data_IF_443474634847
#
_entry.id   IF_443474634847
#
_cell.length_a   1.000
_cell.length_b   1.000
_cell.length_c   1.000
_cell.angle_alpha   90.00
_cell.angle_beta   90.00
_cell.angle_gamma   90.00
#
_symmetry.space_group_name_H-M   'P 1'
#
loop_
_entity.id
_entity.type
_entity.pdbx_description
1 polymer ?
#
# COMPACT_ATOMS: atom_id res chain seq x y z
N UNK A 1 -7.93 -34.03 -22.45
CA UNK A 1 -8.05 -32.89 -22.82
C UNK A 1 -7.27 -31.60 -22.96
N UNK A 2 -6.32 -31.81 -24.57
CA UNK A 2 -4.90 -31.43 -24.04
C UNK A 2 -4.64 -29.89 -24.45
N UNK A 3 -4.42 -28.88 -23.50
CA UNK A 3 -2.97 -27.70 -23.37
C UNK A 3 -2.06 -27.51 -24.14
N UNK A 4 -2.08 -27.20 -25.31
CA UNK A 4 -0.68 -27.05 -26.04
C UNK A 4 -0.32 -25.93 -26.41
N UNK A 5 1.10 -25.33 -25.45
CA UNK A 5 1.90 -24.44 -25.44
C UNK A 5 2.02 -23.59 -26.79
N UNK A 6 2.49 -22.83 -26.67
CA UNK A 6 3.61 -22.10 -27.62
C UNK A 6 4.49 -21.58 -26.81
N UNK A 7 5.99 -22.22 -26.71
CA UNK A 7 7.33 -22.08 -26.18
C UNK A 7 7.92 -21.01 -27.43
N UNK A 8 8.54 -20.35 -27.84
CA UNK A 8 9.91 -20.11 -28.24
C UNK A 8 11.17 -19.95 -26.77
N UNK A 9 12.22 -20.59 -27.46
CA UNK A 9 13.24 -20.73 -26.71
C UNK A 9 14.13 -19.24 -27.12
N UNK A 10 15.32 -18.71 -26.53
CA UNK A 10 16.36 -19.05 -25.19
C UNK A 10 17.56 -17.81 -25.05
N UNK A 11 18.31 -17.78 -23.57
CA UNK A 11 19.26 -18.36 -23.64
C UNK A 11 19.61 -18.19 -22.12
N UNK A 12 20.23 -18.81 -21.46
CA UNK A 12 21.45 -19.05 -20.18
C UNK A 12 21.90 -17.37 -19.94
N UNK A 13 22.64 -17.13 -18.69
CA UNK A 13 22.88 -18.21 -17.63
C UNK A 13 23.35 -17.56 -15.96
N UNK A 14 23.32 -18.20 -14.98
CA UNK A 14 24.01 -17.88 -13.63
C UNK A 14 23.67 -16.91 -12.95
N UNK A 15 23.58 -16.94 -11.57
CA UNK A 15 24.34 -16.31 -9.91
C UNK A 15 23.78 -15.49 -9.89
N UNK A 16 22.65 -14.91 -8.75
CA UNK A 16 23.54 -14.81 -7.07
C UNK A 16 21.96 -14.85 -6.21
N UNK A 17 22.05 -15.62 -5.12
CA UNK A 17 20.81 -15.58 -4.37
C UNK A 17 21.24 -14.05 -3.53
N UNK A 18 19.71 -13.57 -4.00
CA UNK A 18 19.95 -12.37 -2.96
C UNK A 18 18.39 -11.84 -2.57
N UNK A 19 18.32 -11.48 -1.79
CA UNK A 19 16.61 -11.20 -0.90
C UNK A 19 15.93 -10.00 -2.35
N UNK A 20 15.06 -9.88 -2.87
CA UNK A 20 14.56 -8.89 -3.38
C UNK A 20 13.09 -8.33 -2.36
N UNK A 21 13.26 -7.54 -1.90
CA UNK A 21 11.84 -6.70 -1.26
C UNK A 21 11.37 -5.78 -2.47
N UNK A 22 10.78 -6.39 -3.46
CA UNK A 22 9.99 -5.39 -4.64
C UNK A 22 8.39 -5.46 -4.31
N UNK A 23 8.30 -4.19 -3.82
CA UNK A 23 6.79 -3.30 -3.67
C UNK A 23 6.89 -2.85 -4.86
N UNK A 24 6.39 -3.24 -5.74
CA UNK A 24 6.03 -2.25 -7.35
C UNK A 24 4.54 -2.34 -7.06
N UNK A 25 4.30 -1.14 -7.15
CA UNK A 25 3.14 0.02 -7.66
C UNK A 25 3.29 -0.13 -9.20
N UNK A 26 3.05 -1.18 -9.84
CA UNK A 26 3.60 -1.14 -11.44
C UNK A 26 1.97 -1.26 -12.02
N UNK A 27 1.46 -0.59 -12.94
CA UNK A 27 0.65 -0.84 -13.99
C UNK A 27 0.55 0.76 -14.45
N UNK A 28 1.51 1.14 -15.34
CA UNK A 28 1.08 2.55 -15.93
C UNK A 28 1.80 2.01 -17.47
N UNK A 29 0.94 1.93 -18.61
CA UNK A 29 1.52 2.73 -19.75
C UNK A 29 1.80 4.12 -19.83
N UNK A 30 2.54 4.44 -20.83
CA UNK A 30 3.01 5.64 -21.04
C UNK A 30 1.88 7.03 -21.25
N UNK A 31 2.17 8.09 -20.48
CA UNK A 31 0.53 8.47 -20.64
C UNK A 31 1.84 10.35 -20.53
N UNK A 32 1.77 10.97 -21.69
CA UNK A 32 2.25 12.10 -22.13
C UNK A 32 1.77 12.92 -21.03
N UNK A 33 3.57 13.60 -20.51
CA UNK A 33 3.15 14.57 -19.35
C UNK A 33 2.49 16.15 -19.54
N UNK A 34 1.06 16.84 -19.16
CA UNK A 34 0.36 17.78 -19.14
C UNK A 34 0.89 18.64 -18.01
N UNK A 35 1.64 20.04 -18.01
CA UNK A 35 1.83 20.39 -16.55
C UNK A 35 0.22 21.21 -16.56
N UNK A 36 0.11 21.04 -14.97
CA UNK A 36 -0.87 21.85 -14.48
C UNK A 36 -0.53 21.97 -12.77
N UNK A 37 -0.73 23.18 -12.55
CA UNK A 37 -0.76 23.97 -11.36
C UNK A 37 -2.40 23.44 -10.41
N UNK A 38 -1.44 22.91 -9.59
CA UNK A 38 -2.74 22.51 -8.08
C UNK A 38 -3.07 23.85 -7.78
N UNK A 39 -4.13 24.27 -7.94
CA UNK A 39 -4.87 25.30 -6.96
C UNK A 39 -5.68 24.68 -5.77
N UNK A 40 -5.11 24.75 -4.33
CA UNK A 40 -5.68 24.54 -3.42
C UNK A 40 -6.84 24.90 -2.92
N UNK A 41 -8.01 24.82 -2.95
CA UNK A 41 -8.88 25.29 -1.97
C UNK A 41 -9.49 24.26 -1.19
N UNK A 42 -9.85 24.83 -0.30
CA UNK A 42 -10.06 23.83 1.37
C UNK A 42 -11.69 23.71 0.95
N UNK A 43 -12.04 22.15 1.32
CA UNK A 43 -12.81 21.30 1.45
C UNK A 43 -13.49 21.68 3.26
N UNK A 44 -14.45 22.89 3.00
CA UNK A 44 -15.22 23.42 4.08
C UNK A 44 -16.27 22.76 3.91
N UNK A 45 -16.36 21.33 4.98
CA UNK A 45 -17.66 20.64 5.61
C UNK A 45 -16.93 19.40 5.37
N UNK A 46 -17.45 19.23 7.17
CA UNK A 46 -17.16 18.13 7.81
C UNK A 46 -18.27 16.49 7.62
N UNK A 47 -19.14 16.71 6.16
CA UNK A 47 -20.02 16.00 5.56
C UNK A 47 -19.23 15.46 4.17
N UNK A 48 -19.00 14.35 3.73
CA UNK A 48 -18.38 14.27 2.82
C UNK A 48 -20.15 13.82 1.66
N UNK A 49 -19.45 14.45 0.94
CA UNK A 49 -21.11 14.61 -0.32
C UNK A 49 -21.55 12.84 0.04
N UNK A 50 -22.98 12.77 -0.25
CA UNK A 50 -23.17 11.06 -0.56
C UNK A 50 -23.00 11.15 -2.11
N UNK A 51 -21.77 9.41 -2.13
CA UNK A 51 -21.61 9.21 -3.36
C UNK A 51 -23.25 8.79 -3.78
N UNK A 52 -22.84 9.35 -5.22
CA UNK A 52 -23.74 8.67 -6.46
C UNK A 52 -23.66 7.62 -6.78
N UNK A 53 -24.62 6.38 -7.15
CA UNK A 53 -24.19 5.18 -7.82
C UNK A 53 -24.71 5.11 -9.37
N UNK A 54 -23.70 4.58 -9.98
CA UNK A 54 -24.34 4.86 -11.48
C UNK A 54 -23.83 3.69 -12.40
N UNK A 55 -24.52 2.83 -13.61
CA UNK A 55 -24.31 1.61 -14.06
C UNK A 55 -23.07 2.43 -15.19
N UNK A 56 -22.29 1.69 -15.09
CA UNK A 56 -21.27 1.60 -16.58
C UNK A 56 -21.27 0.50 -16.97
N UNK A 57 -21.36 0.83 -18.17
CA UNK A 57 -20.86 -0.61 -19.74
C UNK A 57 -19.68 0.10 -20.56
N UNK A 58 -18.63 -0.45 -20.22
CA UNK A 58 -17.48 -0.60 -20.76
C UNK A 58 -16.15 -1.57 -21.68
N UNK A 59 -15.55 -1.23 -22.16
CA UNK A 59 -14.51 -2.33 -22.47
C UNK A 59 -13.47 -2.77 -21.78
N UNK A 60 -13.66 -3.63 -21.30
CA UNK A 60 -12.24 -3.77 -20.26
C UNK A 60 -10.76 -4.23 -21.40
N UNK A 61 -9.71 -4.63 -20.40
CA UNK A 61 -8.09 -4.46 -20.72
C UNK A 61 -8.24 -6.14 -21.88
N UNK A 62 -9.18 -6.58 -20.96
CA UNK A 62 -9.39 -8.09 -22.12
C UNK A 62 -10.72 -8.00 -23.14
N UNK A 63 -10.77 -6.98 -23.62
CA UNK A 63 -11.50 -6.41 -24.61
C UNK A 63 -12.95 -7.16 -24.95
N UNK A 64 -12.96 -7.08 -23.58
CA UNK A 64 -14.93 -7.92 -23.03
C UNK A 64 -15.59 -6.92 -22.27
N UNK A 65 -16.77 -6.73 -22.96
CA UNK A 65 -17.73 -5.36 -22.49
C UNK A 65 -18.64 -6.25 -20.60
N UNK A 66 -18.18 -5.33 -20.26
CA UNK A 66 -18.44 -5.54 -18.80
C UNK A 66 -19.60 -4.25 -18.32
N UNK A 67 -20.83 -4.65 -17.70
CA UNK A 67 -21.44 -3.67 -16.92
C UNK A 67 -21.75 -4.03 -15.63
N UNK A 68 -20.85 -2.71 -14.76
CA UNK A 68 -21.01 -2.57 -13.17
C UNK A 68 -21.60 -1.38 -12.76
N UNK A 69 -21.97 -1.56 -11.68
CA UNK A 69 -22.46 -0.72 -10.40
C UNK A 69 -21.04 -0.05 -9.93
N UNK A 70 -20.85 1.11 -9.87
CA UNK A 70 -19.67 1.73 -9.11
C UNK A 70 -20.30 3.10 -9.19
N UNK A 71 -19.35 3.85 -7.79
CA UNK A 71 -19.80 5.48 -8.10
C UNK A 71 -18.45 6.39 -8.99
N UNK A 72 -18.76 7.37 -9.70
CA UNK A 72 -17.62 7.99 -10.21
C UNK A 72 -16.81 8.68 -9.26
N UNK A 73 -15.66 8.37 -8.88
CA UNK A 73 -14.76 8.96 -8.18
C UNK A 73 -14.35 10.30 -8.81
N UNK A 74 -13.64 9.94 -10.05
CA UNK A 74 -13.41 11.77 -11.02
C UNK A 74 -13.75 11.31 -12.34
N UNK A 75 -14.28 12.36 -13.14
CA UNK A 75 -14.02 12.17 -14.45
C UNK A 75 -13.04 13.32 -14.91
N UNK A 76 -11.69 12.82 -16.08
CA UNK A 76 -10.65 13.27 -16.79
C UNK A 76 -10.98 14.57 -17.55
N UNK A 77 -10.41 15.00 -18.23
CA UNK A 77 -10.52 16.17 -18.89
C UNK A 77 -11.14 15.94 -20.23
N UNK A 78 -10.53 14.73 -20.46
CA UNK A 78 -10.58 13.89 -21.74
C UNK A 78 -11.88 13.02 -22.15
N UNK A 79 -12.86 13.19 -20.97
CA UNK A 79 -14.27 12.22 -20.58
C UNK A 79 -13.57 11.19 -20.03
N UNK A 80 -12.76 10.56 -19.90
CA UNK A 80 -12.15 9.33 -18.97
C UNK A 80 -12.37 8.90 -17.62
N UNK A 81 -13.06 7.99 -17.47
CA UNK A 81 -13.31 8.24 -16.02
C UNK A 81 -12.57 7.14 -14.43
N UNK A 82 -12.66 7.57 -13.40
CA UNK A 82 -12.57 6.59 -12.33
C UNK A 82 -13.76 5.87 -11.88
N UNK A 83 -13.81 4.50 -11.86
CA UNK A 83 -14.87 3.80 -10.99
C UNK A 83 -14.52 3.22 -9.81
N UNK A 84 -15.21 3.43 -8.45
CA UNK A 84 -15.16 2.61 -7.32
C UNK A 84 -16.22 1.91 -7.48
N UNK A 85 -15.87 0.39 -7.20
CA UNK A 85 -17.13 -0.36 -7.34
C UNK A 85 -17.03 -0.53 -5.86
N UNK A 86 -18.51 -1.42 -5.60
CA UNK A 86 -19.00 -1.42 -4.47
C UNK A 86 -18.10 -2.35 -3.74
N UNK A 87 -16.74 -3.16 -3.96
CA UNK A 87 -16.22 -4.24 -3.28
C UNK A 87 -14.81 -3.35 -3.01
N UNK A 88 -14.90 -2.15 -3.52
CA UNK A 88 -13.67 -1.40 -3.22
C UNK A 88 -12.36 -1.28 -4.38
N UNK A 89 -12.42 -2.06 -5.26
CA UNK A 89 -11.54 -1.92 -6.59
C UNK A 89 -12.14 -0.60 -7.28
N UNK A 90 -10.65 0.27 -7.74
CA UNK A 90 -10.66 1.50 -8.66
C UNK A 90 -10.69 0.76 -10.30
N UNK A 91 -11.16 1.13 -11.10
CA UNK A 91 -11.06 0.41 -12.41
C UNK A 91 -10.77 2.02 -13.23
N UNK A 92 -10.70 1.66 -14.42
CA UNK A 92 -10.46 3.35 -15.10
C UNK A 92 -11.45 2.79 -16.59
N UNK A 93 -11.93 3.63 -17.42
CA UNK A 93 -12.51 3.39 -18.41
C UNK A 93 -12.39 4.93 -19.92
N UNK A 94 -11.15 4.61 -20.50
CA UNK A 94 -11.08 5.61 -21.11
C UNK A 94 -12.72 6.24 -22.05
N UNK A 95 -12.33 7.48 -23.01
CA UNK A 95 -13.60 7.77 -23.40
C UNK A 95 -13.89 6.54 -24.72
N UNK A 96 -12.66 6.22 -25.20
CA UNK A 96 -12.96 5.00 -26.00
C UNK A 96 -13.67 3.39 -25.52
N UNK A 97 -13.19 3.73 -24.60
CA UNK A 97 -13.75 2.13 -23.90
C UNK A 97 -15.38 2.02 -23.36
N UNK A 98 -15.63 3.60 -22.83
CA UNK A 98 -17.01 3.95 -22.03
C UNK A 98 -17.82 3.87 -23.11
N UNK A 99 -18.65 2.59 -22.81
CA UNK A 99 -20.03 2.86 -23.87
C UNK A 99 -21.46 3.21 -23.38
N UNK A 100 -21.01 3.41 -22.53
CA UNK A 100 -22.69 3.91 -21.68
C UNK A 100 -22.32 4.33 -19.74
N UNK A 101 -23.37 5.24 -19.32
CA UNK A 101 -22.84 5.58 -18.28
C UNK A 101 -24.35 6.36 -17.69
N UNK A 102 -24.74 5.30 -17.13
CA UNK A 102 -26.38 5.87 -16.62
C UNK A 102 -26.16 6.01 -14.84
N UNK A 103 -26.95 7.09 -14.90
CA UNK A 103 -27.07 7.39 -12.90
C UNK A 103 -28.10 6.69 -11.99
N UNK A 104 -27.92 6.15 -11.58
CA UNK A 104 -29.30 5.30 -10.78
C UNK A 104 -29.79 6.02 -9.41
N UNK A 105 -31.14 6.02 -9.13
CA UNK A 105 -31.74 6.92 -8.35
C UNK A 105 -31.67 6.24 -7.06
N UNK A 106 -30.22 6.07 -6.64
CA UNK A 106 -29.90 5.25 -5.79
C UNK A 106 -28.74 5.68 -4.83
N UNK A 107 -28.23 5.79 -3.70
CA UNK A 107 -26.70 6.14 -3.05
C UNK A 107 -25.80 4.90 -3.62
N UNK A 108 -24.57 5.42 -3.40
CA UNK A 108 -23.59 4.56 -3.64
C UNK A 108 -23.53 3.81 -2.26
N UNK A 109 -23.47 2.34 -2.35
CA UNK A 109 -23.58 1.67 -0.75
C UNK A 109 -22.40 0.16 -1.32
N UNK A 110 -21.38 0.12 -0.07
CA UNK A 110 -20.67 -1.00 -0.72
C UNK A 110 -21.81 -2.17 -0.64
N UNK A 111 -20.85 -3.08 -0.97
CA UNK A 111 -21.65 -4.53 -0.64
C UNK A 111 -21.55 -4.91 0.69
N UNK A 112 -22.60 -5.74 0.92
CA UNK A 112 -23.04 -5.88 1.80
C UNK A 112 -22.14 -7.52 2.30
N UNK A 113 -21.84 -8.01 3.74
CA UNK A 113 -20.99 -9.51 4.15
C UNK A 113 -21.50 -10.33 3.28
N UNK A 114 -23.07 -10.80 2.94
CA UNK A 114 -23.21 -11.94 2.36
C UNK A 114 -22.88 -11.72 0.54
N UNK A 115 -23.47 -10.64 0.57
CA UNK A 115 -23.02 -10.21 -1.44
C UNK A 115 -21.44 -10.40 -1.31
N UNK A 116 -20.74 -9.62 -0.74
CA UNK A 116 -19.08 -9.78 -0.74
C UNK A 116 -18.47 -11.33 -0.09
N UNK A 117 -18.95 -12.03 0.28
CA UNK A 117 -18.28 -13.21 1.14
C UNK A 117 -19.11 -14.75 -0.58
N UNK A 118 -20.63 -14.28 -1.14
CA UNK A 118 -20.48 -15.03 -2.56
C UNK A 118 -19.44 -14.64 -3.03
N UNK A 119 -19.35 -13.22 -3.80
CA UNK A 119 -18.46 -12.88 -4.57
C UNK A 119 -16.75 -13.07 -4.45
N UNK A 120 -16.51 -12.92 -3.20
CA UNK A 120 -14.85 -14.10 -3.19
C UNK A 120 -15.00 -15.34 -2.85
N UNK A 121 -16.22 -16.58 -2.81
CA UNK A 121 -16.03 -17.81 -3.08
C UNK A 121 -16.15 -17.63 -4.31
N UNK A 122 -17.01 -16.98 -5.57
CA UNK A 122 -16.73 -17.19 -6.65
C UNK A 122 -15.50 -17.17 -7.18
N UNK A 123 -14.94 -16.15 -6.82
CA UNK A 123 -13.41 -15.24 -7.30
C UNK A 123 -12.47 -16.41 -6.76
N UNK A 124 -12.03 -16.98 -5.35
CA UNK A 124 -11.10 -17.88 -4.84
C UNK A 124 -11.25 -19.48 -5.10
N UNK A 125 -13.02 -19.77 -4.95
CA UNK A 125 -12.93 -20.83 -4.64
C UNK A 125 -13.21 -21.31 -3.42
N UNK A 126 -13.46 -22.85 -3.27
CA UNK A 126 -14.53 -22.77 -2.05
C UNK A 126 -13.56 -23.27 -0.73
N UNK A 127 -12.75 -23.35 -1.25
CA UNK A 127 -11.61 -23.61 -0.53
C UNK A 127 -10.93 -22.69 0.59
N UNK A 128 -11.48 -21.38 -0.04
CA UNK A 128 -11.07 -19.95 0.86
C UNK A 128 -12.78 -19.59 1.82
N UNK A 129 -11.84 -19.24 3.16
CA UNK A 129 -12.84 -19.13 3.97
C UNK A 129 -12.80 -17.67 4.55
N UNK A 130 -13.99 -16.95 4.10
CA UNK A 130 -14.36 -15.62 4.73
C UNK A 130 -15.11 -15.52 6.25
N UNK A 131 -14.05 -14.32 7.09
CA UNK A 131 -14.25 -13.73 8.08
C UNK A 131 -14.65 -12.51 8.20
N UNK A 132 -15.50 -12.22 8.26
CA UNK A 132 -15.86 -10.71 9.04
C UNK A 132 -15.53 -9.67 9.62
N UNK A 133 -14.96 -8.80 10.34
CA UNK A 133 -14.30 -7.85 11.13
C UNK A 133 -15.23 -6.73 11.35
N UNK A 134 -14.83 -5.57 11.91
CA UNK A 134 -15.54 -4.18 12.18
C UNK A 134 -15.36 -3.47 10.64
N UNK A 135 -14.26 -3.43 10.03
CA UNK A 135 -13.43 -3.03 9.34
C UNK A 135 -12.66 -3.90 8.03
N UNK A 136 -12.40 -5.20 8.27
CA UNK A 136 -12.00 -6.06 7.54
C UNK A 136 -13.08 -7.34 7.01
N UNK A 137 -12.59 -7.38 5.74
CA UNK A 137 -13.02 -8.96 5.25
C UNK A 137 -12.05 -9.40 5.05
N UNK A 138 -11.93 -10.54 5.53
CA UNK A 138 -10.54 -11.91 5.46
C UNK A 138 -11.00 -12.62 4.31
N UNK A 139 -10.60 -12.74 3.42
CA UNK A 139 -10.57 -14.05 2.38
C UNK A 139 -9.56 -15.06 2.36
N UNK A 140 -9.63 -16.12 3.23
CA UNK A 140 -8.57 -17.05 3.68
C UNK A 140 -8.45 -18.25 3.40
N UNK A 141 -7.52 -19.06 2.74
CA UNK A 141 -7.22 -20.34 2.24
C UNK A 141 -6.02 -20.91 3.46
N UNK A 142 -5.42 -20.02 4.41
CA UNK A 142 -4.87 -20.43 5.65
C UNK A 142 -5.40 -21.09 6.67
N UNK A 143 -4.91 -21.76 7.53
CA UNK A 143 -5.66 -22.40 8.87
C UNK A 143 -6.54 -21.39 9.52
N UNK A 144 -7.63 -21.65 9.69
CA UNK A 144 -8.38 -21.04 10.76
C UNK A 144 -7.77 -20.40 11.97
N UNK A 145 -7.36 -21.04 12.67
CA UNK A 145 -6.63 -20.08 13.49
C UNK A 145 -5.29 -18.84 13.61
N UNK A 146 -4.41 -19.28 12.01
CA UNK A 146 -3.82 -18.27 11.52
C UNK A 146 -4.89 -16.87 11.39
N UNK A 147 -6.05 -17.25 10.31
CA UNK A 147 -6.67 -16.43 9.46
C UNK A 147 -6.87 -15.36 11.27
N UNK A 148 -7.98 -15.96 12.46
CA UNK A 148 -8.57 -15.27 13.42
C UNK A 148 -7.30 -14.68 13.98
N UNK A 149 -5.83 -15.55 14.02
CA UNK A 149 -5.25 -14.18 14.46
C UNK A 149 -4.59 -13.02 13.68
N UNK A 150 -4.64 -13.01 12.51
CA UNK A 150 -4.82 -11.89 11.55
C UNK A 150 -5.63 -10.90 11.81
N UNK A 151 -6.96 -11.23 11.98
CA UNK A 151 -7.83 -10.38 11.93
C UNK A 151 -8.06 -9.78 12.89
N UNK A 152 -7.70 -9.92 14.30
CA UNK A 152 -7.21 -9.03 15.49
C UNK A 152 -5.95 -8.48 15.45
N UNK A 153 -5.55 -8.77 14.85
CA UNK A 153 -4.17 -7.90 14.11
C UNK A 153 -4.35 -6.67 13.53
N UNK A 154 -5.39 -7.15 12.92
CA UNK A 154 -5.55 -5.95 10.88
C UNK A 154 -6.15 -5.03 12.22
N UNK A 155 -7.83 -5.35 13.16
CA UNK A 155 -8.94 -4.68 13.66
C UNK A 155 -7.45 -3.62 14.86
N UNK A 156 -6.51 -4.47 15.16
CA UNK A 156 -5.91 -3.41 16.47
C UNK A 156 -5.10 -2.45 15.44
N UNK A 157 -4.37 -2.71 14.78
CA UNK A 157 -3.37 -2.31 14.02
C UNK A 157 -4.17 -0.76 13.25
N UNK A 158 -5.97 -1.29 12.70
CA UNK A 158 -6.41 0.05 12.26
C UNK A 158 -6.80 0.93 13.63
N UNK A 159 -6.88 0.63 14.67
CA UNK A 159 -7.34 1.49 15.80
C UNK A 159 -6.23 2.24 16.25
N UNK A 160 -4.97 1.28 16.18
CA UNK A 160 -3.57 2.06 16.41
C UNK A 160 -3.33 2.95 15.53
N UNK A 161 -3.78 3.21 14.17
CA UNK A 161 -3.12 4.15 13.31
C UNK A 161 -3.94 5.15 13.17
N UNK A 162 -5.58 4.76 13.56
CA UNK A 162 -6.48 5.72 13.65
C UNK A 162 -6.13 6.49 14.42
N UNK A 163 -5.99 6.59 15.64
CA UNK A 163 -5.56 7.20 16.88
C UNK A 163 -4.21 7.98 17.08
N UNK A 164 -3.70 7.43 16.25
CA UNK A 164 -2.31 8.16 16.25
C UNK A 164 -1.98 9.52 15.10
N UNK A 165 -2.89 9.37 14.05
CA UNK A 165 -2.92 10.23 13.49
C UNK A 165 -4.43 11.55 13.23
N UNK A 166 -5.45 10.69 14.49
CA UNK A 166 -6.15 11.31 14.07
C UNK A 166 -6.04 12.59 15.41
N UNK A 167 -6.39 13.70 14.55
CA UNK A 167 -6.68 15.17 15.37
C UNK A 167 -7.76 15.67 15.26
N UNK A 168 -8.03 17.02 15.94
CA UNK A 168 -9.60 17.60 16.08
C UNK A 168 -9.42 19.09 14.41
N UNK A 169 -8.05 19.00 14.12
CA UNK A 169 -7.50 19.79 13.88
C UNK A 169 -7.64 19.03 11.86
N UNK A 170 -7.49 17.90 11.60
CA UNK A 170 -7.01 16.99 10.60
C UNK A 170 -7.97 15.68 10.93
N UNK A 171 -9.46 15.30 10.70
CA UNK A 171 -10.11 14.67 11.28
C UNK A 171 -9.84 13.39 10.37
N UNK A 172 -9.59 11.69 10.34
CA UNK A 172 -9.77 10.51 9.63
C UNK A 172 -11.35 10.62 9.50
N UNK A 173 -11.20 9.56 8.35
CA UNK A 173 -12.82 9.09 8.16
C UNK A 173 -12.54 7.31 7.97
N UNK A 174 -13.65 7.01 8.45
CA UNK A 174 -13.50 5.48 8.25
C UNK A 174 -13.72 5.00 6.88
N UNK A 175 -13.40 3.65 6.71
CA UNK A 175 -13.07 3.11 5.56
C UNK A 175 -14.90 3.21 4.64
N UNK A 176 -14.74 3.71 3.34
CA UNK A 176 -16.17 3.68 2.82
C UNK A 176 -16.40 2.55 2.09
N UNK A 177 -15.38 1.72 2.36
CA UNK A 177 -15.54 -0.11 1.63
C UNK A 177 -14.87 -1.00 2.40
N UNK A 178 -15.26 -2.59 2.58
CA UNK A 178 -14.58 -3.15 3.44
C UNK A 178 -13.46 -3.63 3.08
N UNK A 179 -12.58 -3.35 4.02
CA UNK A 179 -11.03 -3.78 3.57
C UNK A 179 -10.63 -5.26 3.75
N UNK A 180 -10.59 -5.63 2.22
CA UNK A 180 -10.54 -6.90 1.78
C UNK A 180 -8.61 -7.27 2.37
N UNK A 181 -8.81 -8.32 2.86
CA UNK A 181 -7.63 -9.67 2.72
C UNK A 181 -7.57 -10.56 2.34
N UNK A 182 -6.70 -11.10 1.39
CA UNK A 182 -6.81 -12.07 0.87
C UNK A 182 -5.47 -13.23 1.38
N UNK A 183 -5.42 -14.40 2.13
CA UNK A 183 -4.50 -15.25 2.73
C UNK A 183 -4.54 -16.20 1.81
N UNK A 184 -3.02 -16.42 1.08
CA UNK A 184 -3.17 -17.83 0.54
C UNK A 184 -2.34 -19.07 1.66
N UNK A 185 -2.47 -20.30 1.51
CA UNK A 185 -2.35 -21.02 2.52
C UNK A 185 -0.83 -21.32 2.61
N UNK A 186 0.10 -21.19 1.93
CA UNK A 186 1.48 -21.54 1.34
C UNK A 186 2.10 -20.45 0.48
N UNK A 187 3.30 -20.35 0.33
CA UNK A 187 3.97 -19.29 -0.27
C UNK A 187 3.60 -19.85 -1.98
N UNK A 188 3.68 -20.97 -2.19
CA UNK A 188 3.20 -21.53 -3.88
C UNK A 188 2.32 -20.97 -4.11
N UNK A 189 0.78 -20.69 -3.51
CA UNK A 189 -0.25 -20.44 -4.05
C UNK A 189 -0.34 -18.65 -3.96
N UNK A 190 0.43 -18.22 -3.07
CA UNK A 190 0.90 -17.28 -3.26
C UNK A 190 1.24 -16.53 -4.26
N UNK A 191 2.61 -17.05 -5.03
CA UNK A 191 3.50 -16.83 -6.15
C UNK A 191 2.69 -16.86 -6.98
N UNK A 192 1.70 -17.72 -7.22
CA UNK A 192 0.87 -18.27 -8.44
C UNK A 192 0.26 -17.33 -8.78
N UNK A 193 -0.60 -16.44 -7.52
CA UNK A 193 -1.23 -15.56 -7.79
C UNK A 193 -0.77 -13.88 -8.02
N UNK A 194 0.09 -13.92 -6.99
CA UNK A 194 0.95 -12.81 -7.50
C UNK A 194 1.70 -12.82 -8.73
N UNK A 195 2.55 -13.63 -9.71
CA UNK A 195 2.72 -13.48 -10.54
C UNK A 195 2.18 -13.01 -11.82
N UNK A 196 0.45 -12.88 -11.87
CA UNK A 196 -0.43 -12.56 -12.39
C UNK A 196 -0.86 -11.17 -12.59
N UNK A 197 -0.20 -10.78 -11.26
CA UNK A 197 -0.65 -9.16 -11.00
C UNK A 197 0.40 -8.50 -11.17
N UNK A 198 1.97 -8.73 -10.28
CA UNK A 198 2.72 -8.66 -10.71
C UNK A 198 3.70 -8.68 -11.64
N UNK A 199 3.42 -9.65 -12.50
CA UNK A 199 4.24 -10.28 -13.26
C UNK A 199 5.11 -11.07 -13.35
N UNK A 200 6.02 -11.60 -14.38
CA UNK A 200 7.01 -12.75 -14.20
C UNK A 200 8.05 -12.40 -13.36
N UNK A 201 8.90 -12.41 -12.17
CA UNK A 201 10.11 -12.22 -11.57
C UNK A 201 10.06 -11.25 -10.11
N UNK A 202 8.60 -11.29 -9.67
CA UNK A 202 8.20 -10.59 -8.95
C UNK A 202 8.13 -11.45 -7.61
N UNK A 203 9.35 -13.03 -7.17
CA UNK A 203 8.93 -13.76 -6.58
C UNK A 203 9.60 -13.52 -5.39
N UNK A 204 9.50 -12.59 -4.36
CA UNK A 204 10.51 -12.34 -3.23
C UNK A 204 9.67 -11.47 -2.52
N UNK A 205 8.76 -10.86 -2.76
CA UNK A 205 7.65 -10.21 -1.78
C UNK A 205 7.09 -11.52 -0.70
N UNK A 206 6.46 -11.30 0.57
CA UNK A 206 5.70 -11.64 1.47
C UNK A 206 4.58 -11.37 1.61
N UNK A 207 3.81 -10.14 0.53
CA UNK A 207 2.75 -10.08 0.63
C UNK A 207 3.26 -8.79 -0.30
N UNK A 208 1.78 -7.87 -0.70
CA UNK A 208 1.44 -6.77 -0.68
C UNK A 208 0.45 -6.31 -1.20
N UNK A 209 0.33 -4.94 -0.61
CA UNK A 209 -1.13 -4.41 -0.99
C UNK A 209 -1.30 -3.92 -2.57
N UNK A 210 -2.38 -3.89 -2.79
CA UNK A 210 -3.02 -3.62 -4.13
C UNK A 210 -3.54 -2.36 -4.37
N UNK A 211 -3.25 -1.00 -4.75
CA UNK A 211 -3.75 0.45 -4.96
C UNK A 211 -5.30 -0.09 -5.89
N UNK A 212 -5.14 -0.99 -7.30
CA UNK A 212 -6.26 -0.75 -7.61
C UNK A 212 -7.50 -2.02 -7.36
N UNK A 213 -6.95 -3.05 -6.43
CA UNK A 213 -8.02 -4.15 -5.80
C UNK A 213 -8.29 -3.28 -4.63
N UNK A 214 -7.35 -2.61 -3.87
CA UNK A 214 -7.83 -2.10 -2.71
C UNK A 214 -7.82 -3.55 -1.65
N UNK A 215 -6.88 -4.26 -2.18
CA UNK A 215 -6.54 -6.03 -1.54
C UNK A 215 -4.83 -5.81 -0.85
N UNK A 216 -5.07 -6.41 0.17
CA UNK A 216 -3.89 -6.69 0.84
C UNK A 216 -3.99 -8.23 0.35
N UNK A 217 -3.01 -8.43 0.07
CA UNK A 217 -2.22 -10.06 -0.71
C UNK A 217 -1.28 -10.27 0.19
N UNK A 218 -1.37 -11.54 1.25
CA UNK A 218 -0.56 -11.97 1.82
C UNK A 218 -0.32 -13.90 1.70
N UNK A 219 0.14 -14.55 2.09
CA UNK A 219 -0.03 -15.97 2.65
C UNK A 219 0.01 -16.43 4.24
N UNK A 220 -0.28 -17.72 4.51
CA UNK A 220 0.12 -17.90 6.09
C UNK A 220 2.59 -17.91 6.28
N UNK A 221 2.47 -16.85 6.81
CA UNK A 221 3.95 -17.00 7.21
C UNK A 221 4.72 -17.47 7.79
N UNK A 222 3.21 -18.56 8.49
CA UNK A 222 3.84 -19.77 9.94
C UNK A 222 3.90 -20.53 9.25
N UNK A 223 3.04 -20.84 7.49
CA UNK A 223 3.46 -22.27 6.88
C UNK A 223 5.17 -22.15 6.94
N UNK A 224 5.62 -23.32 6.79
CA UNK A 224 7.04 -24.13 6.31
C UNK A 224 6.69 -25.22 5.93
N UNK A 225 7.26 -25.90 4.64
CA UNK A 225 7.65 -27.50 4.25
C UNK A 225 7.82 -28.28 5.40
N UNK A 226 6.95 -29.50 6.06
CA UNK A 226 6.84 -30.53 6.39
C UNK A 226 7.02 -30.16 8.02
N UNK A 227 6.64 -28.69 7.88
CA UNK A 227 5.92 -28.38 9.49
C UNK A 227 4.35 -28.26 9.55
N UNK A 228 3.58 -28.94 10.66
CA UNK A 228 2.42 -28.55 11.03
C UNK A 228 2.33 -27.15 11.05
N UNK A 229 1.14 -26.96 10.52
CA UNK A 229 -0.14 -25.60 10.93
C UNK A 229 0.30 -25.12 12.79
N UNK A 230 -0.21 -23.95 12.23
CA UNK A 230 0.23 -23.32 13.89
C UNK A 230 -1.42 -23.30 14.41
N UNK A 231 -1.25 -23.93 15.71
CA UNK A 231 -2.27 -23.99 16.46
C UNK A 231 -2.55 -23.40 17.35
N UNK A 232 -1.58 -22.35 18.06
CA UNK A 232 -2.39 -21.48 19.44
C UNK A 232 -1.46 -19.73 18.94
N UNK A 233 -1.96 -18.97 19.12
CA UNK A 233 -1.10 -17.71 19.27
C UNK A 233 0.33 -17.90 19.43
N UNK A 234 0.10 -18.46 20.66
CA UNK A 234 1.93 -18.39 21.31
C UNK A 234 2.81 -19.11 19.94
N UNK A 235 2.57 -20.29 19.12
CA UNK A 235 2.99 -21.07 18.21
C UNK A 235 3.17 -20.25 17.06
N UNK A 236 1.59 -19.24 16.68
CA UNK A 236 1.70 -18.35 15.86
C UNK A 236 2.82 -17.26 15.85
N UNK A 237 3.48 -17.07 17.02
CA UNK A 237 4.27 -15.88 17.15
C UNK A 237 5.68 -16.48 17.32
N UNK A 238 5.98 -17.64 18.09
CA UNK A 238 6.82 -18.44 17.91
C UNK A 238 7.58 -18.90 16.32
N UNK A 239 6.73 -19.34 15.38
CA UNK A 239 6.73 -19.19 14.12
C UNK A 239 7.16 -17.80 13.56
N UNK A 240 6.37 -17.14 13.41
CA UNK A 240 6.51 -15.74 13.27
C UNK A 240 8.26 -15.15 13.63
N UNK A 241 8.41 -15.25 14.93
CA UNK A 241 9.62 -15.11 15.05
C UNK A 241 10.83 -15.84 14.54
N UNK A 242 11.16 -16.52 13.54
CA UNK A 242 12.07 -17.14 12.87
C UNK A 242 12.25 -16.03 11.54
N UNK A 243 11.51 -15.42 11.33
CA UNK A 243 12.25 -13.85 10.65
C UNK A 243 11.26 -12.69 10.93
N UNK A 244 11.79 -11.63 11.47
CA UNK A 244 11.32 -10.56 11.77
C UNK A 244 11.01 -9.97 10.87
N UNK A 245 11.12 -10.11 9.58
CA UNK A 245 10.59 -9.68 8.48
C UNK A 245 8.75 -10.11 7.86
N UNK A 246 8.76 -11.30 8.23
CA UNK A 246 7.38 -11.71 8.41
C UNK A 246 6.40 -10.94 9.21
N UNK A 247 6.37 -10.58 10.26
CA UNK A 247 5.88 -9.53 11.31
C UNK A 247 5.52 -8.52 10.99
N UNK A 248 6.88 -7.93 9.98
CA UNK A 248 6.76 -6.71 9.33
C UNK A 248 6.19 -6.21 8.43
N UNK A 249 6.14 -7.19 7.26
CA UNK A 249 5.50 -7.66 6.41
C UNK A 249 3.92 -7.38 6.45
N UNK A 250 3.58 -8.32 7.66
CA UNK A 250 1.91 -8.44 7.80
C UNK A 250 1.52 -6.61 7.81
N UNK A 251 1.96 -6.31 9.29
CA UNK A 251 2.25 -4.74 9.51
C UNK A 251 2.17 -3.61 8.45
N UNK A 252 3.06 -4.10 7.42
CA UNK A 252 3.75 -3.01 6.55
C UNK A 252 2.40 -2.73 5.25
N UNK A 253 1.59 -4.40 4.78
CA UNK A 253 0.94 -3.86 3.64
C UNK A 253 -0.29 -3.85 4.11
N UNK A 254 -0.47 -3.98 6.17
CA UNK A 254 -2.18 -3.15 6.49
C UNK A 254 -2.22 -2.08 7.15
N UNK A 255 -0.49 -1.77 7.25
CA UNK A 255 -0.51 -0.29 6.90
C UNK A 255 -0.95 0.85 6.22
N UNK A 256 -0.80 -0.14 4.49
CA UNK A 256 -0.96 0.94 3.65
C UNK A 256 -2.27 0.36 2.75
N UNK A 257 -2.72 -0.49 3.35
CA UNK A 257 -4.07 -0.45 2.94
C UNK A 257 -5.23 0.83 4.09
N UNK A 258 -4.75 0.24 5.15
CA UNK A 258 -5.70 1.92 6.32
C UNK A 258 -5.22 3.18 5.51
N UNK A 259 -4.10 3.50 5.79
CA UNK A 259 -3.79 4.54 5.44
C UNK A 259 -4.07 5.10 4.06
N UNK A 260 -4.26 4.46 2.94
CA UNK A 260 -5.65 4.78 1.66
C UNK A 260 -6.98 4.66 1.58
N UNK A 261 -7.30 4.11 3.20
CA UNK A 261 -8.74 4.00 3.74
C UNK A 261 -9.07 4.92 4.47
N UNK A 262 -8.35 5.76 4.94
CA UNK A 262 -8.70 6.51 6.43
C UNK A 262 -8.59 8.00 6.13
N UNK A 263 -7.80 8.73 4.89
CA UNK A 263 -7.91 9.60 4.63
C UNK A 263 -6.36 10.28 4.71
N UNK A 264 -5.43 9.47 4.81
CA UNK A 264 -3.90 9.89 4.86
C UNK A 264 -3.40 9.74 3.70
N UNK A 265 -3.50 9.09 2.26
CA UNK A 265 -3.14 8.52 0.98
C UNK A 265 -4.56 8.71 0.01
N UNK A 266 -4.49 9.01 -1.02
CA UNK A 266 -5.56 9.16 -2.07
C UNK A 266 -5.02 7.90 -3.36
N UNK A 267 -5.64 6.86 -3.28
CA UNK A 267 -4.81 6.14 -4.44
C UNK A 267 -5.40 6.62 -5.63
N UNK A 268 -4.49 5.71 -6.76
CA UNK A 268 -4.32 6.45 -7.87
C UNK A 268 -3.93 8.09 -8.16
N UNK A 269 -3.79 8.77 -7.14
CA UNK A 269 -2.95 10.34 -6.89
C UNK A 269 -1.48 9.64 -7.10
N UNK A 270 -0.74 10.93 -7.21
CA UNK A 270 0.61 11.21 -6.55
C UNK A 270 0.92 11.16 -5.81
N UNK A 271 1.95 9.81 -4.98
CA UNK A 271 1.73 10.09 -3.22
C UNK A 271 3.36 9.32 -3.62
N UNK A 272 3.63 10.49 -3.28
CA UNK A 272 5.91 10.10 -2.91
C UNK A 272 6.13 8.80 -2.28
N UNK A 273 6.78 7.53 -2.79
CA UNK A 273 7.11 6.32 -2.23
C UNK A 273 7.63 6.92 -0.59
N UNK A 274 9.09 7.61 -0.69
CA UNK A 274 9.43 8.26 0.42
C UNK A 274 8.23 8.23 1.71
N UNK A 275 7.37 8.93 1.05
CA UNK A 275 6.16 9.34 2.39
C UNK A 275 5.57 7.77 2.86
N UNK A 276 4.94 7.02 1.30
CA UNK A 276 3.91 6.36 1.74
C UNK A 276 4.78 5.02 2.64
N UNK A 277 6.03 4.76 1.67
CA UNK A 277 6.80 3.67 2.93
C UNK A 277 7.47 3.78 3.83
N UNK A 278 7.89 5.29 3.76
CA UNK A 278 8.79 6.03 5.50
C UNK A 278 7.60 5.42 6.17
N UNK A 279 6.38 5.67 6.18
CA UNK A 279 5.21 5.70 7.12
C UNK A 279 4.80 4.08 7.09
N UNK A 280 5.10 3.02 6.44
CA UNK A 280 4.33 1.59 6.43
C UNK A 280 5.66 1.21 7.20
N UNK A 281 6.76 1.17 7.53
CA UNK A 281 8.12 1.27 7.68
C UNK A 281 8.07 1.48 9.15
N UNK A 282 7.82 3.13 9.11
CA UNK A 282 7.52 3.30 11.07
C UNK A 282 6.35 2.65 11.90
N UNK A 283 5.79 2.37 11.29
CA UNK A 283 4.74 1.34 11.89
C UNK A 283 5.13 0.11 11.65
N UNK A 284 5.80 -0.73 10.96
CA UNK A 284 6.23 -1.79 10.91
C UNK A 284 6.74 -2.38 11.72
N UNK A 285 7.82 -2.08 12.73
CA UNK A 285 8.46 -2.21 13.62
C UNK A 285 8.28 -3.27 14.75
N UNK A 286 8.36 -4.67 14.61
CA UNK A 286 7.58 -5.65 15.42
C UNK A 286 8.61 -5.43 16.71
N UNK A 287 6.78 -5.66 18.04
CA UNK A 287 7.68 -5.65 19.00
C UNK A 287 7.24 -7.19 19.69
N UNK A 288 8.54 -8.38 19.23
CA UNK A 288 8.52 -9.47 19.73
C UNK A 288 8.70 -9.65 20.95
N UNK A 289 8.82 -8.69 21.85
CA UNK A 289 8.60 -9.33 23.60
C UNK A 289 6.71 -8.77 23.91
N UNK A 290 6.02 -8.46 23.08
CA UNK A 290 4.50 -8.41 22.93
C UNK A 290 3.91 -9.95 22.83
N UNK A 291 3.07 -10.64 23.57
CA UNK A 291 2.00 -11.63 23.48
C UNK A 291 1.69 -11.38 22.36
N UNK A 292 1.47 -10.34 21.86
CA UNK A 292 0.80 -9.96 20.51
C UNK A 292 1.70 -9.60 19.12
N UNK A 293 3.17 -9.77 19.50
CA UNK A 293 3.83 -9.93 18.66
C UNK A 293 4.20 -8.41 17.86
N UNK A 294 3.57 -7.32 18.23
CA UNK A 294 3.06 -6.10 18.27
C UNK A 294 2.11 -4.80 19.27
N UNK A 295 2.98 -4.25 19.13
CA UNK A 295 2.64 -3.28 20.54
C UNK A 295 2.44 -1.48 20.58
N UNK A 296 3.80 -1.59 20.05
CA UNK A 296 4.06 0.45 20.31
C UNK A 296 4.81 0.34 19.06
N UNK A 297 4.34 1.63 18.69
CA UNK A 297 4.84 2.82 17.21
C UNK A 297 5.66 3.23 17.30
N UNK A 298 6.33 3.48 16.60
CA UNK A 298 7.55 4.41 16.45
C UNK A 298 8.65 4.44 17.40
N UNK A 299 9.15 3.29 17.64
CA UNK A 299 10.89 2.61 18.60
C UNK A 299 10.90 2.28 17.01
N UNK A 300 12.19 2.58 17.25
CA UNK A 300 13.59 2.55 16.07
C UNK A 300 13.04 1.14 15.63
N UNK A 301 13.24 0.98 13.93
CA UNK A 301 13.70 -0.07 13.96
C UNK A 301 15.14 -0.81 13.83
N UNK A 302 15.85 -1.30 14.09
CA UNK A 302 16.87 -1.92 14.67
C UNK A 302 17.74 -2.08 13.13
N UNK A 303 16.91 -2.77 12.11
CA UNK A 303 17.16 -3.38 10.79
C UNK A 303 17.09 -1.65 10.02
N UNK A 304 16.51 -1.43 9.82
CA UNK A 304 16.19 -0.01 8.93
C UNK A 304 17.33 1.04 9.81
N UNK A 305 17.41 0.96 10.69
CA UNK A 305 18.71 1.71 11.46
C UNK A 305 19.91 1.47 10.86
N UNK A 306 20.43 0.03 11.46
CA UNK A 306 21.48 0.07 10.90
C UNK A 306 21.61 -0.33 9.30
N UNK A 307 20.88 -0.52 8.53
CA UNK A 307 20.89 -0.13 7.08
C UNK A 307 21.80 1.27 6.45
N UNK A 308 20.66 2.15 7.19
CA UNK A 308 20.42 3.76 7.02
C UNK A 308 22.35 4.22 7.64
N UNK A 309 22.49 3.26 8.62
CA UNK A 309 23.73 3.77 9.14
C UNK A 309 24.75 3.76 8.14
N UNK A 310 24.88 2.13 7.58
CA UNK A 310 25.82 1.71 6.56
C UNK A 310 25.56 2.39 5.97
N UNK A 311 24.74 2.77 5.27
CA UNK A 311 24.03 3.75 3.87
C UNK A 311 24.92 5.34 3.76
N UNK A 312 24.38 5.72 5.49
CA UNK A 312 25.15 7.09 5.46
C UNK A 312 26.37 7.46 5.20
N UNK A 313 27.21 6.22 5.75
CA UNK A 313 28.46 6.72 6.16
C UNK A 313 29.60 6.40 4.77
N UNK A 314 28.87 5.39 3.85
CA UNK A 314 29.54 4.93 2.93
C UNK A 314 29.47 4.59 1.44
N UNK A 315 28.04 5.15 0.94
CA UNK A 315 27.48 5.38 -0.02
C UNK A 315 26.66 6.09 -0.55
N UNK A 316 26.03 6.70 0.62
CA UNK A 316 25.26 8.25 0.36
C UNK A 316 25.62 9.18 0.06
N UNK A 317 24.50 9.57 -1.51
CA UNK A 317 25.50 10.66 -2.05
C UNK A 317 25.10 12.17 -1.52
N UNK A 318 25.53 13.27 -1.98
CA UNK A 318 25.61 14.36 -1.28
C UNK A 318 23.55 15.07 -1.51
N UNK A 319 23.08 14.31 -2.64
CA UNK A 319 21.59 14.86 -3.32
C UNK A 319 20.66 14.10 -2.98
N UNK A 320 21.35 13.12 -2.05
CA UNK A 320 20.75 11.67 -1.85
C UNK A 320 18.97 12.17 -0.88
N UNK A 321 18.84 13.08 -0.44
CA UNK A 321 17.67 13.81 0.29
C UNK A 321 16.86 14.34 -1.06
N UNK A 322 17.45 15.17 -1.98
CA UNK A 322 16.80 15.54 -2.66
C UNK A 322 16.10 14.53 -3.85
N UNK A 323 16.92 13.95 -4.38
CA UNK A 323 16.27 12.63 -5.26
C UNK A 323 14.92 11.44 -4.58
N UNK A 324 15.62 11.44 -3.55
CA UNK A 324 14.41 10.99 -2.36
C UNK A 324 12.71 11.26 -2.43
N UNK A 325 13.46 13.04 -2.02
CA UNK A 325 11.97 13.82 -2.45
C UNK A 325 11.29 13.70 -3.52
N UNK A 326 12.18 14.15 -4.77
CA UNK A 326 11.75 14.33 -6.35
C UNK A 326 11.34 13.23 -7.18
N UNK A 327 11.94 11.80 -6.62
CA UNK A 327 11.98 11.07 -7.58
C UNK A 327 11.67 9.29 -6.60
N UNK A 328 10.72 8.94 -7.03
CA UNK A 328 10.54 7.34 -7.32
C UNK A 328 11.28 6.21 -7.45
N UNK A 329 12.57 6.86 -8.42
CA UNK A 329 13.23 5.52 -9.40
C UNK A 329 14.24 4.64 -8.44
N UNK A 330 14.50 5.40 -7.42
CA UNK A 330 15.77 4.70 -6.45
C UNK A 330 14.65 3.35 -5.59
N UNK A 331 13.43 3.66 -5.45
CA UNK A 331 12.56 2.19 -5.13
C UNK A 331 12.59 0.84 -6.55
N UNK A 332 12.49 1.41 -7.78
CA UNK A 332 12.91 0.54 -8.90
C UNK A 332 13.91 -0.47 -9.27
N UNK A 333 14.82 0.55 -8.46
CA UNK A 333 16.26 -0.39 -8.93
C UNK A 333 16.66 -0.98 -7.62
N UNK A 334 16.93 -2.22 -8.17
CA UNK A 334 17.35 -3.77 -7.01
C UNK A 334 18.79 -3.30 -6.31
N UNK A 335 19.30 -2.50 -7.47
CA UNK A 335 20.72 -1.93 -6.09
C UNK A 335 20.45 -0.88 -5.09
N UNK A 336 19.87 -0.27 -5.38
CA UNK A 336 19.34 0.84 -4.40
C UNK A 336 18.38 0.63 -3.38
N UNK A 337 17.61 0.27 -3.42
CA UNK A 337 16.16 -0.18 -3.07
C UNK A 337 15.83 -0.87 -1.56
N UNK A 338 17.14 -1.48 -1.01
CA UNK A 338 17.22 -1.62 0.24
C UNK A 338 17.97 -0.24 1.29
N UNK A 339 19.21 0.31 0.67
CA UNK A 339 19.19 1.53 1.23
C UNK A 339 18.11 2.83 1.09
N UNK A 340 17.29 2.84 -0.12
CA UNK A 340 15.78 3.84 0.01
C UNK A 340 15.18 3.87 0.97
N UNK A 341 14.84 2.30 1.27
CA UNK A 341 13.61 1.87 2.01
C UNK A 341 13.99 2.53 3.44
N UNK A 342 15.53 2.20 3.92
CA UNK A 342 16.07 2.31 4.91
C UNK A 342 16.12 3.84 5.33
N UNK A 343 16.45 4.81 4.15
CA UNK A 343 16.02 6.45 4.31
C UNK A 343 15.05 6.79 4.32
N UNK A 344 13.91 6.15 3.73
CA UNK A 344 12.74 6.67 3.59
C UNK A 344 12.06 6.67 4.98
N UNK A 345 12.44 5.10 5.99
CA UNK A 345 12.34 5.05 6.70
C UNK A 345 12.84 6.23 8.36
N UNK A 346 14.01 6.37 7.76
CA UNK A 346 14.52 7.19 8.85
C UNK A 346 14.39 8.64 8.48
N UNK A 347 13.77 9.38 7.69
CA UNK A 347 13.72 10.58 7.11
C UNK A 347 12.48 10.60 7.84
N UNK A 348 11.39 9.74 7.86
CA UNK A 348 9.87 9.70 8.41
C UNK A 348 10.27 9.44 9.72
N UNK A 349 10.53 8.75 10.27
CA UNK A 349 11.36 9.08 11.88
C UNK A 349 11.53 10.28 12.52
N UNK A 350 12.56 10.45 11.82
CA UNK A 350 12.85 12.01 12.43
C UNK A 350 11.75 13.11 12.15
N UNK A 351 11.34 12.97 10.80
CA UNK A 351 10.03 14.10 10.57
C UNK A 351 9.12 14.25 11.79
N UNK A 352 8.80 13.00 11.89
CA UNK A 352 7.31 12.71 13.11
C UNK A 352 8.30 13.03 14.23
N UNK A 353 9.16 12.62 14.24
CA UNK A 353 10.06 12.96 16.09
C UNK A 353 10.14 13.81 16.55
N UNK A 354 10.71 15.08 15.39
CA UNK A 354 11.31 16.55 15.43
C UNK A 354 10.59 17.91 14.63
N UNK A 355 9.80 17.45 13.91
CA UNK A 355 8.82 17.96 12.90
C UNK A 355 7.25 17.73 12.97
N UNK A 356 6.54 16.88 13.86
CA UNK A 356 5.04 16.81 13.47
C UNK A 356 4.53 16.91 12.96
N UNK A 357 4.25 18.14 13.45
CA UNK A 357 3.14 19.09 12.32
C UNK A 357 3.08 19.46 11.28
N UNK A 358 4.75 19.71 10.89
CA UNK A 358 5.06 19.88 9.24
C UNK A 358 4.91 18.76 8.51
N UNK A 359 5.08 17.87 9.19
CA UNK A 359 4.54 16.11 8.57
C UNK A 359 3.29 15.89 7.91
N UNK A 360 2.72 16.32 9.48
CA UNK A 360 1.30 15.80 9.22
C UNK A 360 0.44 16.81 7.82
N UNK A 361 0.99 18.45 7.81
CA UNK A 361 0.71 19.13 7.11
C UNK A 361 1.29 19.00 5.67
N UNK A 362 2.11 18.35 5.12
CA UNK A 362 2.76 18.02 4.36
C UNK A 362 2.09 16.87 3.58
N UNK A 363 1.64 15.72 4.65
CA UNK A 363 0.89 14.50 4.70
C UNK A 363 -0.62 14.88 3.98
N UNK A 364 -1.12 16.06 4.65
CA UNK A 364 -2.60 16.16 3.99
C UNK A 364 -2.84 16.68 2.61
N UNK A 365 -1.79 17.79 2.57
CA UNK A 365 -1.41 18.43 1.23
C UNK A 365 -1.69 17.40 -0.27
N UNK A 366 -0.31 16.00 0.05
CA UNK A 366 -0.69 14.99 -0.48
C UNK A 366 -2.04 14.15 -0.54
N UNK A 367 -2.58 13.95 0.91
CA UNK A 367 -3.57 13.50 0.91
C UNK A 367 -4.70 14.05 0.32
N UNK A 368 -4.74 15.06 -0.21
CA UNK A 368 -6.06 16.24 -1.03
C UNK A 368 -5.55 16.05 -2.62
N UNK A 369 -4.31 15.63 -3.03
CA UNK A 369 -4.11 15.51 -4.27
C UNK A 369 -5.10 14.60 -5.44
N UNK A 370 -5.39 15.11 -6.47
CA UNK A 370 -6.35 14.48 -7.47
C UNK A 370 -5.94 13.38 -8.01
N UNK A 371 -6.57 12.39 -8.12
CA UNK A 371 -6.23 10.55 -8.49
C UNK A 371 -5.93 11.10 -10.17
N UNK A 372 -4.89 10.51 -10.63
CA UNK A 372 -4.68 10.66 -12.41
C UNK A 372 -3.77 11.72 -12.55
N UNK A 373 -3.50 12.50 -11.55
CA UNK A 373 -2.85 13.70 -11.58
C UNK A 373 -0.97 13.38 -11.33
N UNK A 374 -0.22 13.43 -12.27
CA UNK A 374 1.76 12.96 -11.25
C UNK A 374 2.42 14.81 -11.41
N UNK A 375 3.12 14.74 -9.93
CA UNK A 375 3.77 16.05 -10.27
C UNK A 375 5.09 15.97 -10.82
N UNK A 376 5.48 16.56 -11.37
CA UNK A 376 7.40 16.40 -11.61
C UNK A 376 7.99 16.49 -10.62
N UNK A 377 9.10 16.41 -10.74
CA UNK A 377 10.07 16.12 -9.76
C UNK A 377 10.73 17.80 -9.15
N UNK A 378 10.14 18.60 -9.93
CA UNK A 378 10.74 19.97 -9.52
C UNK A 378 9.25 20.45 -8.57
N UNK A 379 7.96 20.30 -9.25
CA UNK A 379 7.05 20.22 -8.06
C UNK A 379 6.57 19.86 -6.70
N UNK A 380 7.22 18.28 -6.91
CA UNK A 380 7.15 17.86 -5.77
C UNK A 380 8.02 18.42 -4.86
N UNK A 381 9.41 19.09 -5.57
CA UNK A 381 10.71 19.90 -4.41
C UNK A 381 10.07 20.93 -3.97
N UNK A 382 9.61 21.45 -4.72
CA UNK A 382 8.48 23.04 -4.66
C UNK A 382 7.57 22.98 -3.81
N UNK A 383 6.44 22.19 -3.47
CA UNK A 383 5.96 21.58 -2.51
C UNK A 383 6.67 21.18 -1.38
N UNK A 384 7.52 20.44 -1.37
CA UNK A 384 8.38 20.11 -0.08
C UNK A 384 8.93 21.26 0.40
N UNK A 385 9.34 22.07 -0.38
CA UNK A 385 10.16 23.63 0.46
C UNK A 385 9.23 24.21 1.20
N UNK A 386 7.80 24.43 0.10
CA UNK A 386 6.91 25.00 0.64
C UNK A 386 6.46 24.92 2.24
N UNK A 387 6.90 23.87 2.62
CA UNK A 387 6.08 23.11 4.04
C UNK A 387 7.30 23.01 4.94
N UNK A 388 8.48 22.72 4.48
CA UNK A 388 9.93 22.24 5.12
C UNK A 388 10.60 23.14 5.59
N UNK A 389 10.73 24.71 4.79
CA UNK A 389 11.30 25.28 3.80
C UNK A 389 12.50 25.17 3.16
N UNK A 390 12.99 25.90 2.51
CA UNK A 390 13.67 26.34 1.42
C UNK A 390 15.18 25.56 1.36
N UNK A 391 15.93 25.63 2.35
CA UNK A 391 17.02 25.11 2.93
C UNK A 391 16.93 23.34 3.21
N UNK A 392 17.09 22.51 1.95
CA UNK A 392 17.01 21.39 2.30
C UNK A 392 18.60 20.64 2.68
N UNK A 393 19.47 21.86 2.23
CA UNK A 393 20.92 21.04 2.90
C UNK A 393 20.74 21.30 4.63
N UNK A 394 20.09 22.19 4.90
CA UNK A 394 20.77 22.48 6.32
C UNK A 394 19.38 21.59 6.94
N UNK A 395 18.18 21.16 6.28
CA UNK A 395 17.30 20.03 7.22
C UNK A 395 18.07 18.75 7.12
N UNK A 396 19.00 18.35 5.43
CA UNK A 396 19.54 16.97 5.58
C UNK A 396 20.68 16.78 6.61
N UNK A 397 21.39 18.16 7.14
CA UNK A 397 22.19 18.44 8.12
C UNK A 397 21.49 17.48 9.37
N UNK A 398 20.46 18.43 9.58
CA UNK A 398 19.92 18.03 10.63
C UNK A 398 19.02 16.58 10.63
N UNK A 399 19.18 16.36 10.34
CA UNK A 399 18.46 14.93 9.41
C UNK A 399 19.58 13.90 10.22
N UNK A 400 20.44 13.81 9.43
CA UNK A 400 21.85 13.73 9.65
C UNK A 400 22.46 13.34 11.16
N UNK A 401 22.57 14.41 11.46
CA UNK A 401 22.85 14.96 13.04
C UNK A 401 21.51 14.06 13.85
N UNK A 402 20.84 13.84 13.70
CA UNK A 402 19.50 13.15 14.62
C UNK A 402 19.91 11.97 14.36
N UNK A 403 20.12 11.62 13.44
CA UNK A 403 20.15 10.03 13.27
C UNK A 403 21.51 9.29 13.60
N UNK A 404 22.27 10.12 13.63
CA UNK A 404 23.77 9.99 14.52
C UNK A 404 23.47 9.55 15.82
N UNK A 405 22.48 10.48 17.02
CA UNK A 405 22.33 10.33 17.81
C UNK A 405 21.18 9.37 18.47
N UNK A 406 20.26 8.65 17.74
CA UNK A 406 19.68 7.37 18.00
C UNK A 406 20.57 6.29 17.78
N UNK A 407 20.91 6.07 19.46
CA UNK A 407 22.00 4.90 19.98
C UNK A 407 20.97 3.37 19.99
N UNK A 408 21.31 2.31 19.28
CA UNK A 408 20.73 1.46 19.37
C UNK A 408 19.44 0.83 20.31
#
# INVERSE_FOLDING_TARGET
>A
MVWRELKTKSVLSCISRALTVSLLCLCFPQVSCLTYAQDSTKPDSTAKPEQQLYEFTFIDAQQQTQTIQAAQVLEAQDGGVVMLTRDGRLLTATPEQLKQKKQLDQPFTPLTHAELEQQLKAEFGPDFTITHTKHFTICSQAGKRYSKWCSYLFERLYNVLHNYWDSKEQPLHDPEVPLIAVIFKDRANFEQYASQILGAGTSATHGFYSIQSNRMVLYDLTAAPNERPAFTDADILKKLRKSPFNMATIIHECTHQIAFNIGLHTRFADNPLWLTEGMATYFETPDLRSKTGWRTVGKPNPWRLTQFQNYARSRRPTNSLQTLIASDERFQNAETVLDTYAEAWAFSYFLIKTKRRLYEEYLHRIAARKPLIWSTPEERLKEFRSVFGADLRRLDQQFLKYMRQISR
#
